data_IF_559462532365
#
_entry.id   IF_559462532365
#
_cell.length_a   1.000
_cell.length_b   1.000
_cell.length_c   1.000
_cell.angle_alpha   90.00
_cell.angle_beta   90.00
_cell.angle_gamma   90.00
#
_symmetry.space_group_name_H-M   'P 1'
#
loop_
_entity.id
_entity.type
_entity.pdbx_description
1 polymer ?
#
# COMPACT_ATOMS: atom_id res chain seq x y z
N UNK A 1 -12.44 7.32 20.02
CA UNK A 1 -13.59 6.33 19.40
C UNK A 1 -13.26 6.30 18.03
N UNK A 2 -12.23 5.32 17.54
CA UNK A 2 -11.36 5.24 15.89
C UNK A 2 -11.89 4.23 15.32
N UNK A 3 -13.18 4.41 14.65
CA UNK A 3 -13.13 3.04 13.93
C UNK A 3 -12.47 2.91 12.68
N UNK A 4 -11.61 1.93 12.13
CA UNK A 4 -11.25 1.87 11.27
C UNK A 4 -11.65 1.86 9.77
N UNK A 5 -11.59 2.66 9.40
CA UNK A 5 -11.93 3.49 7.89
C UNK A 5 -11.46 2.39 6.43
N UNK A 6 -10.29 2.12 6.74
CA UNK A 6 -10.03 0.72 5.64
C UNK A 6 -10.95 0.00 5.92
N UNK A 7 -11.99 -0.57 6.32
CA UNK A 7 -12.63 -1.67 6.20
C UNK A 7 -14.03 -1.34 5.55
N UNK A 8 -14.57 -0.25 5.83
CA UNK A 8 -15.53 0.48 4.99
C UNK A 8 -15.31 0.06 3.23
N UNK A 9 -13.79 1.07 2.63
CA UNK A 9 -13.41 1.07 1.25
C UNK A 9 -13.63 -0.75 0.53
N UNK A 10 -13.40 -2.08 0.99
CA UNK A 10 -13.65 -3.18 0.62
C UNK A 10 -15.05 -3.31 0.24
N UNK A 11 -15.97 -2.85 1.19
CA UNK A 11 -17.55 -3.17 1.14
C UNK A 11 -17.94 -2.45 0.26
N UNK A 12 -17.29 -1.25 -0.28
CA UNK A 12 -17.97 -0.27 -1.13
C UNK A 12 -17.28 -0.73 -2.61
N UNK A 13 -16.33 -1.38 -2.65
CA UNK A 13 -16.17 -1.76 -4.11
C UNK A 13 -16.96 -3.08 -4.34
N UNK A 14 -17.28 -4.04 -3.38
CA UNK A 14 -17.81 -5.56 -3.78
C UNK A 14 -19.19 -4.95 -4.20
N UNK A 15 -19.75 -4.38 -3.65
CA UNK A 15 -21.47 -3.16 -4.03
C UNK A 15 -21.01 -2.96 -5.02
N UNK A 16 -20.00 -2.57 -6.20
CA UNK A 16 -19.75 -1.41 -7.00
C UNK A 16 -19.48 -2.83 -8.11
N UNK A 17 -18.57 -3.87 -7.60
CA UNK A 17 -18.39 -4.49 -9.09
C UNK A 17 -19.25 -5.63 -8.97
N UNK A 18 -20.12 -5.71 -7.97
CA UNK A 18 -21.65 -6.82 -8.20
C UNK A 18 -22.62 -5.89 -8.95
N UNK A 19 -22.50 -4.81 -8.53
CA UNK A 19 -23.65 -3.71 -9.33
C UNK A 19 -23.82 -3.46 -11.10
N UNK A 20 -21.92 -3.22 -10.94
CA UNK A 20 -21.67 -3.34 -12.75
C UNK A 20 -21.88 -5.05 -13.09
N UNK A 21 -21.79 -5.81 -12.34
CA UNK A 21 -22.00 -7.39 -12.94
C UNK A 21 -20.49 -8.06 -13.22
N UNK A 22 -19.52 -7.18 -12.84
CA UNK A 22 -18.09 -7.03 -13.19
C UNK A 22 -17.92 -8.91 -12.48
N UNK A 23 -18.63 -9.07 -11.01
CA UNK A 23 -18.22 -10.49 -10.38
C UNK A 23 -19.83 -10.96 -9.55
N UNK A 24 -20.07 -11.59 -9.61
CA UNK A 24 -21.34 -12.48 -8.71
C UNK A 24 -21.34 -12.25 -7.74
N UNK A 25 -22.29 -11.82 -7.35
CA UNK A 25 -22.97 -11.77 -5.76
C UNK A 25 -22.21 -12.96 -5.18
N UNK A 26 -21.14 -12.93 -3.52
CA UNK A 26 -20.45 -14.03 -2.65
C UNK A 26 -22.02 -14.20 -2.15
N UNK A 27 -22.57 -15.52 -2.19
CA UNK A 27 -23.39 -16.03 -1.74
C UNK A 27 -22.88 -16.69 -0.45
N UNK A 28 -21.28 -17.32 0.22
CA UNK A 28 -21.19 -18.08 1.46
C UNK A 28 -20.34 -16.66 1.95
N UNK A 29 -20.96 -16.72 3.14
CA UNK A 29 -20.77 -15.64 4.31
C UNK A 29 -19.55 -15.79 4.96
N UNK A 30 -18.92 -17.21 4.55
CA UNK A 30 -17.70 -17.23 5.38
C UNK A 30 -16.40 -16.59 4.28
N UNK A 31 -16.25 -17.24 2.81
CA UNK A 31 -15.37 -16.56 1.85
C UNK A 31 -16.38 -15.01 2.01
N UNK A 32 -16.71 -14.46 1.66
CA UNK A 32 -17.33 -12.59 2.31
C UNK A 32 -16.24 -12.16 3.57
N UNK A 33 -16.45 -13.04 4.68
CA UNK A 33 -15.72 -12.54 5.85
C UNK A 33 -14.21 -12.99 5.95
N UNK A 34 -13.95 -14.11 5.06
CA UNK A 34 -12.58 -14.42 5.47
C UNK A 34 -11.61 -13.00 4.62
N UNK A 35 -12.28 -12.57 3.05
CA UNK A 35 -12.08 -11.49 2.25
C UNK A 35 -11.96 -9.72 3.28
N UNK A 36 -12.74 -9.95 4.00
CA UNK A 36 -13.03 -8.60 5.28
C UNK A 36 -12.12 -8.72 5.80
N UNK A 37 -11.66 -9.61 6.56
CA UNK A 37 -10.58 -9.76 7.64
C UNK A 37 -9.17 -10.26 7.31
N UNK A 38 -8.79 -10.60 6.17
CA UNK A 38 -8.08 -10.60 5.63
C UNK A 38 -6.11 -9.95 6.12
N UNK A 39 -5.51 -10.01 6.96
CA UNK A 39 -5.01 -9.02 7.70
C UNK A 39 -3.55 -8.73 6.81
N UNK A 40 -3.29 -9.37 5.97
CA UNK A 40 -2.66 -8.61 4.47
C UNK A 40 -2.76 -7.27 3.83
N UNK A 41 -3.88 -7.19 3.86
CA UNK A 41 -4.80 -6.24 3.05
C UNK A 41 -4.64 -4.96 4.14
N UNK A 42 -4.48 -5.12 5.46
CA UNK A 42 -5.41 -4.25 6.46
C UNK A 42 -3.90 -2.91 6.55
N UNK A 43 -4.62 -1.83 7.02
CA UNK A 43 -3.55 -0.71 7.27
C UNK A 43 -2.92 -0.36 6.22
N UNK A 44 -1.61 -0.51 6.18
CA UNK A 44 -0.52 -0.27 4.79
C UNK A 44 -0.36 -1.22 3.44
N UNK A 45 -1.36 -2.29 3.72
CA UNK A 45 -0.75 -3.27 2.74
C UNK A 45 -1.79 -2.79 0.89
N UNK A 46 -1.65 -3.63 0.06
CA UNK A 46 -2.03 -3.16 -1.41
C UNK A 46 -3.65 -3.35 -0.81
N UNK A 47 -3.97 -2.39 -1.57
CA UNK A 47 -5.55 -2.46 -1.92
C UNK A 47 -6.12 -3.59 -2.64
N UNK A 48 -6.61 -4.64 -2.45
CA UNK A 48 -6.76 -5.53 -2.97
C UNK A 48 -8.33 -5.86 -3.69
N UNK A 49 -8.75 -5.75 -4.62
CA UNK A 49 -10.26 -5.97 -4.96
C UNK A 49 -10.66 -7.36 -5.01
N UNK A 50 -11.85 -7.53 -4.75
CA UNK A 50 -12.55 -8.40 -4.45
C UNK A 50 -12.65 -9.43 -5.43
N UNK A 51 -12.52 -8.91 -6.61
CA UNK A 51 -12.24 -9.93 -8.06
C UNK A 51 -10.85 -10.47 -8.42
N UNK A 52 -9.89 -9.63 -7.73
CA UNK A 52 -8.46 -10.10 -7.20
C UNK A 52 -8.52 -10.96 -7.15
N UNK A 53 -9.03 -11.44 -6.26
CA UNK A 53 -8.96 -12.82 -5.32
C UNK A 53 -10.46 -14.02 -5.08
N UNK A 54 -11.52 -13.24 -5.80
CA UNK A 54 -12.76 -14.16 -5.73
C UNK A 54 -12.35 -15.53 -6.13
N UNK A 55 -11.77 -15.93 -7.39
CA UNK A 55 -11.41 -16.76 -8.24
C UNK A 55 -10.14 -17.84 -7.11
N UNK A 56 -9.41 -17.61 -5.91
CA UNK A 56 -8.19 -17.66 -5.28
C UNK A 56 -9.38 -17.97 -4.02
N UNK A 57 -9.82 -17.65 -3.43
CA UNK A 57 -11.02 -17.68 -2.32
C UNK A 57 -11.52 -19.19 -2.33
N UNK A 58 -11.93 -19.38 -3.81
CA UNK A 58 -12.58 -20.48 -3.70
C UNK A 58 -11.95 -21.50 -4.33
N UNK A 59 -10.56 -21.72 -4.93
CA UNK A 59 -9.69 -22.78 -4.50
C UNK A 59 -8.70 -23.05 -3.97
N UNK A 60 -9.29 -22.22 -2.66
CA UNK A 60 -8.25 -22.16 -2.10
C UNK A 60 -8.13 -23.54 -0.18
N UNK A 61 -9.19 -24.21 -1.00
CA UNK A 61 -9.93 -25.41 -0.25
C UNK A 61 -8.54 -26.96 -0.99
N UNK A 62 -7.37 -26.47 -1.67
CA UNK A 62 -6.48 -27.79 -2.21
C UNK A 62 -5.03 -27.26 -2.45
N UNK A 63 -4.34 -26.36 -2.44
CA UNK A 63 -2.93 -26.50 -2.19
C UNK A 63 -2.17 -25.58 -1.28
N UNK A 64 -1.60 -25.46 -0.42
CA UNK A 64 -0.31 -25.10 0.20
C UNK A 64 0.88 -25.65 -0.90
N UNK A 65 1.20 -24.62 -1.41
CA UNK A 65 2.79 -25.03 -2.05
C UNK A 65 4.02 -24.61 -1.47
N UNK A 66 4.59 -25.26 -1.10
CA UNK A 66 6.21 -24.85 -0.26
C UNK A 66 6.80 -23.79 -0.69
N UNK A 67 7.11 -23.76 -2.31
CA UNK A 67 6.97 -23.30 -3.12
C UNK A 67 6.93 -21.45 -3.23
N UNK A 68 4.99 -21.38 -2.74
CA UNK A 68 4.82 -19.98 -2.57
C UNK A 68 4.89 -19.48 -1.30
N UNK A 69 5.38 -20.37 -0.17
CA UNK A 69 5.69 -20.67 1.36
C UNK A 69 7.18 -19.72 0.80
N UNK A 70 8.41 -20.26 0.62
CA UNK A 70 9.58 -19.95 -0.05
C UNK A 70 9.50 -17.95 -0.61
N UNK A 71 8.57 -18.06 -1.56
CA UNK A 71 8.39 -16.88 -2.27
C UNK A 71 7.88 -15.98 -1.67
N UNK A 72 6.99 -16.20 -0.41
CA UNK A 72 6.14 -15.01 0.11
C UNK A 72 7.54 -15.26 1.33
N UNK A 73 7.67 -16.05 1.75
CA UNK A 73 8.97 -15.59 2.89
C UNK A 73 10.03 -14.72 2.43
N UNK A 74 10.78 -14.98 1.38
CA UNK A 74 11.67 -13.95 0.02
C UNK A 74 10.93 -12.52 0.38
N UNK A 75 9.66 -12.16 -0.05
CA UNK A 75 9.47 -11.14 -0.19
C UNK A 75 8.92 -10.69 0.79
N UNK A 76 9.14 -11.26 1.89
CA UNK A 76 8.73 -10.46 3.34
C UNK A 76 9.70 -9.91 4.08
N UNK A 77 10.57 -10.97 3.81
CA UNK A 77 12.67 -10.69 4.24
C UNK A 77 12.76 -9.34 3.73
N UNK A 78 12.34 -9.30 2.50
CA UNK A 78 13.13 -8.26 1.64
C UNK A 78 12.39 -6.29 1.85
N UNK A 79 11.20 -6.89 1.83
CA UNK A 79 9.87 -6.08 2.53
C UNK A 79 10.86 -5.34 3.94
N UNK A 80 10.98 -6.39 4.82
CA UNK A 80 11.71 -6.12 6.16
C UNK A 80 12.92 -5.31 6.40
N UNK A 81 13.64 -6.04 5.43
CA UNK A 81 14.86 -5.23 4.90
C UNK A 81 15.28 -3.82 4.70
N UNK A 82 13.82 -3.53 3.53
CA UNK A 82 13.55 -1.92 3.12
C UNK A 82 13.61 -1.39 4.23
N UNK A 83 12.75 -1.70 5.14
CA UNK A 83 12.55 -0.76 6.22
C UNK A 83 13.74 -0.87 7.70
N UNK A 84 13.85 -1.95 7.79
CA UNK A 84 14.46 -1.65 9.26
C UNK A 84 16.02 -1.41 8.45
N UNK A 85 16.70 -1.72 7.31
CA UNK A 85 18.08 -1.32 7.31
C UNK A 85 18.36 -0.36 6.48
N UNK A 86 17.02 0.15 5.79
CA UNK A 86 17.10 1.46 4.68
C UNK A 86 15.93 3.00 4.91
N UNK A 87 15.20 2.34 5.30
CA UNK A 87 13.74 3.14 5.79
C UNK A 87 14.68 4.03 7.16
N UNK A 88 14.66 3.42 8.15
CA UNK A 88 14.99 3.90 9.49
C UNK A 88 16.12 4.31 9.54
N UNK A 89 17.05 4.01 8.64
CA UNK A 89 18.76 4.31 8.98
C UNK A 89 18.73 6.02 7.91
N UNK A 90 17.91 6.10 7.38
CA UNK A 90 17.78 7.54 6.55
C UNK A 90 16.96 8.26 7.10
N UNK A 91 16.01 7.55 7.60
CA UNK A 91 15.02 8.41 8.69
C UNK A 91 15.95 9.27 10.02
N UNK A 92 16.95 8.31 10.13
CA UNK A 92 17.55 8.85 11.47
C UNK A 92 18.26 9.98 10.60
N UNK A 93 19.10 10.01 9.64
CA UNK A 93 19.53 11.02 9.18
C UNK A 93 18.83 12.37 8.75
N UNK A 94 17.58 12.06 8.42
CA UNK A 94 16.54 13.23 7.94
C UNK A 94 16.54 13.57 9.57
N UNK A 95 16.19 13.23 10.74
CA UNK A 95 16.25 13.51 12.02
C UNK A 95 17.14 14.53 12.56
N UNK A 96 18.43 13.67 12.61
CA UNK A 96 19.87 14.30 12.68
C UNK A 96 19.84 16.14 12.21
N UNK A 97 19.60 16.09 10.68
CA UNK A 97 19.29 17.06 9.86
C UNK A 97 18.41 18.49 10.24
N UNK A 98 17.46 17.59 10.36
CA UNK A 98 16.26 18.69 10.62
C UNK A 98 15.40 19.24 11.96
N UNK A 99 15.96 18.09 12.51
CA UNK A 99 15.79 18.02 14.23
C UNK A 99 14.23 17.67 14.50
N UNK A 100 14.03 17.01 15.21
CA UNK A 100 12.65 16.80 16.40
C UNK A 100 12.04 17.87 16.68
N UNK A 101 10.58 17.67 15.80
CA UNK A 101 9.71 19.31 16.62
C UNK A 101 9.17 18.46 18.32
N UNK A 102 9.73 19.08 18.83
CA UNK A 102 9.36 18.75 20.16
C UNK A 102 7.83 19.38 20.50
N UNK A 103 7.49 20.29 19.67
CA UNK A 103 5.62 20.62 20.31
C UNK A 103 5.09 21.21 18.90
N UNK A 104 4.33 20.88 18.54
CA UNK A 104 3.39 21.47 17.57
C UNK A 104 3.55 22.76 17.24
N UNK A 105 4.23 23.81 17.74
CA UNK A 105 4.40 24.84 17.50
C UNK A 105 5.74 25.14 17.70
N UNK A 106 7.16 24.40 17.42
CA UNK A 106 8.29 24.75 17.66
C UNK A 106 8.95 24.40 16.01
N UNK A 107 9.42 25.73 15.12
CA UNK A 107 9.99 25.84 14.34
C UNK A 107 11.03 24.19 14.21
N UNK A 108 11.41 23.54 13.22
CA UNK A 108 12.54 22.71 13.06
C UNK A 108 13.70 23.04 14.02
N UNK A 109 14.55 22.95 14.82
CA UNK A 109 15.27 23.91 15.28
C UNK A 109 16.68 23.45 14.44
N UNK A 110 17.11 22.56 13.85
CA UNK A 110 17.85 22.28 12.99
C UNK A 110 18.24 22.89 11.78
N UNK A 111 16.72 23.16 11.21
CA UNK A 111 16.72 24.61 9.91
C UNK A 111 17.06 25.29 10.19
N UNK A 112 17.18 25.73 11.33
CA UNK A 112 17.42 27.58 11.40
C UNK A 112 19.33 27.81 11.42
N UNK A 113 19.62 26.32 11.58
CA UNK A 113 21.38 26.56 11.08
C UNK A 113 21.78 25.52 10.44
N UNK A 114 20.91 24.96 9.50
CA UNK A 114 21.51 24.11 8.33
C UNK A 114 22.12 24.93 7.26
N UNK A 115 22.49 24.70 6.51
CA UNK A 115 23.54 25.18 5.18
C UNK A 115 22.35 24.12 4.26
N UNK A 116 22.25 25.21 3.30
CA UNK A 116 21.23 25.39 1.96
C UNK A 116 21.64 24.02 1.14
N UNK A 117 22.91 23.00 1.01
CA UNK A 117 22.80 21.75 0.98
C UNK A 117 22.90 20.65 2.04
N UNK A 118 22.97 20.94 2.60
CA UNK A 118 22.55 19.74 4.24
C UNK A 118 20.37 20.02 4.23
N UNK A 119 20.01 20.90 3.62
CA UNK A 119 18.69 21.29 4.22
C UNK A 119 18.08 20.41 2.34
N UNK A 120 18.95 20.28 1.60
CA UNK A 120 18.65 19.61 0.24
C UNK A 120 19.00 17.83 0.60
N UNK A 121 19.82 17.40 1.20
CA UNK A 121 20.14 16.17 1.44
C UNK A 121 19.16 15.92 2.17
N UNK A 122 18.76 16.71 3.37
CA UNK A 122 17.20 15.95 4.67
C UNK A 122 16.31 15.63 3.49
N UNK A 123 15.80 16.50 2.64
CA UNK A 123 14.96 16.29 2.04
C UNK A 123 14.68 15.05 0.84
N UNK A 124 15.86 15.01 0.31
CA UNK A 124 16.54 13.56 -0.59
C UNK A 124 16.29 12.38 0.27
N UNK A 125 16.38 12.39 1.55
CA UNK A 125 16.97 11.16 2.65
C UNK A 125 15.24 11.45 3.27
N UNK A 126 14.45 12.38 3.27
CA UNK A 126 13.13 12.12 3.86
C UNK A 126 12.32 11.30 2.43
N UNK A 127 12.58 11.79 1.74
CA UNK A 127 12.18 11.10 0.18
C UNK A 127 12.18 9.60 0.12
N UNK A 128 13.23 9.28 0.15
CA UNK A 128 14.17 7.94 0.07
C UNK A 128 13.33 7.29 1.19
N UNK A 129 13.40 7.46 2.72
CA UNK A 129 12.77 7.30 3.56
C UNK A 129 11.18 6.43 3.92
N UNK A 130 10.42 7.76 2.82
CA UNK A 130 9.38 7.41 2.81
C UNK A 130 9.33 6.65 1.80
N UNK A 131 9.84 6.25 0.86
CA UNK A 131 9.65 5.00 -0.47
C UNK A 131 10.10 4.14 -0.32
N UNK A 132 10.95 3.97 1.03
CA UNK A 132 11.67 2.53 1.86
C UNK A 132 10.82 1.62 2.95
N UNK A 133 10.01 2.98 3.25
CA UNK A 133 9.47 2.73 4.35
C UNK A 133 8.05 2.07 4.04
N UNK A 134 7.31 2.63 2.89
CA UNK A 134 6.05 1.95 2.41
C UNK A 134 6.19 1.21 1.66
N UNK A 135 6.91 1.36 0.91
CA UNK A 135 7.27 0.04 -0.42
C UNK A 135 7.76 -1.41 0.13
N UNK A 136 8.84 -1.15 1.44
CA UNK A 136 8.84 -2.16 2.31
C UNK A 136 7.64 -2.78 3.06
N UNK A 137 6.73 -2.24 3.72
CA UNK A 137 5.71 -2.74 4.11
C UNK A 137 4.50 -3.17 3.19
N UNK A 138 4.61 -2.59 2.17
CA UNK A 138 3.85 -3.08 0.72
C UNK A 138 3.97 -4.65 0.38
N UNK A 139 5.41 -4.89 0.66
CA UNK A 139 6.18 -6.09 0.37
C UNK A 139 5.72 -6.98 1.17
N UNK A 140 5.95 -6.65 2.40
CA UNK A 140 5.67 -7.45 3.52
C UNK A 140 4.30 -8.08 3.72
N UNK A 141 2.80 -7.39 3.25
CA UNK A 141 1.95 -7.40 3.04
C UNK A 141 1.64 -8.28 1.72
N UNK A 142 2.21 -8.47 0.77
CA UNK A 142 2.24 -8.96 -0.56
C UNK A 142 2.80 -10.56 -0.37
N UNK A 143 4.03 -10.20 0.43
CA UNK A 143 4.98 -11.81 0.85
C UNK A 143 3.82 -12.86 1.98
N UNK A 144 3.53 -11.86 2.90
CA UNK A 144 2.36 -12.78 3.78
C UNK A 144 0.92 -13.30 2.89
N UNK A 145 0.11 -12.76 2.14
CA UNK A 145 -0.89 -12.71 1.13
C UNK A 145 0.02 -14.01 0.24
N UNK A 146 1.10 -14.12 -0.20
CA UNK A 146 1.60 -15.06 -1.09
C UNK A 146 2.03 -16.17 0.08
N UNK A 147 2.42 -16.15 1.38
CA UNK A 147 2.19 -17.18 2.15
C UNK A 147 1.06 -18.20 2.57
N UNK A 148 0.33 -17.53 2.34
CA UNK A 148 -1.52 -17.85 2.41
C UNK A 148 -2.12 -18.65 1.21
N UNK A 149 -1.52 -18.22 -0.27
CA UNK A 149 -1.86 -18.46 -1.45
C UNK A 149 -2.88 -17.80 -1.87
N UNK A 150 -2.44 -16.67 -1.84
CA UNK A 150 -3.20 -15.23 -2.30
C UNK A 150 -1.94 -14.31 -3.18
N UNK A 151 -2.37 -14.22 -4.41
CA UNK A 151 -1.35 -13.55 -5.05
C UNK A 151 -2.14 -11.79 -4.95
N UNK A 152 -0.90 -11.01 -4.63
CA UNK A 152 -1.42 -9.75 -4.80
C UNK A 152 -1.07 -8.78 -5.34
N UNK A 153 -1.45 -7.57 -5.89
CA UNK A 153 -0.75 -6.86 -6.46
C UNK A 153 -0.02 -5.89 -6.32
N UNK A 154 1.10 -5.64 -7.36
CA UNK A 154 2.23 -4.87 -6.63
C UNK A 154 1.88 -3.42 -7.20
N UNK A 155 1.99 -2.52 -5.74
CA UNK A 155 2.01 -1.50 -4.87
C UNK A 155 2.78 -0.19 -5.50
N UNK A 156 4.21 -0.90 -5.49
CA UNK A 156 5.50 0.38 -6.18
C UNK A 156 6.21 -0.48 -7.29
N UNK A 157 6.20 0.51 -8.40
CA UNK A 157 7.54 0.48 -9.27
C UNK A 157 7.99 1.13 -9.96
N UNK A 158 9.35 1.44 -9.03
CA UNK A 158 10.52 2.85 -8.79
C UNK A 158 9.96 3.97 -9.74
N UNK A 159 8.91 4.43 -8.38
CA UNK A 159 8.16 5.83 -8.57
C UNK A 159 9.57 7.21 -8.99
N UNK A 160 10.26 7.49 -8.40
CA UNK A 160 11.49 8.16 -8.26
C UNK A 160 12.26 8.40 -10.00
N UNK A 161 12.10 7.03 -10.85
CA UNK A 161 12.30 7.69 -12.33
C UNK A 161 11.44 8.09 -13.23
N UNK A 162 10.20 8.93 -12.66
CA UNK A 162 9.42 9.20 -13.21
C UNK A 162 9.55 10.63 -14.33
N UNK A 163 9.40 10.17 -15.59
CA UNK A 163 9.35 11.47 -16.13
C UNK A 163 8.58 12.54 -16.05
N UNK A 164 7.34 12.38 -15.67
CA UNK A 164 6.01 13.14 -15.27
C UNK A 164 5.27 13.06 -14.11
N UNK A 165 4.77 13.77 -13.59
CA UNK A 165 4.08 13.40 -12.41
C UNK A 165 3.00 12.61 -12.46
N UNK A 166 2.52 12.21 -13.90
CA UNK A 166 1.40 11.33 -14.06
C UNK A 166 1.75 9.79 -14.11
N UNK A 167 3.08 10.03 -14.34
CA UNK A 167 3.91 8.64 -14.71
C UNK A 167 4.39 8.28 -13.34
N UNK A 168 4.44 9.25 -12.01
CA UNK A 168 4.82 9.26 -11.20
C UNK A 168 3.29 8.04 -10.16
N UNK A 169 2.47 8.87 -10.34
CA UNK A 169 1.56 8.20 -9.85
C UNK A 169 1.03 7.03 -10.41
N UNK A 170 1.40 7.06 -11.49
CA UNK A 170 1.00 5.28 -11.91
C UNK A 170 1.97 4.37 -11.40
N UNK A 171 2.93 4.99 -10.84
CA UNK A 171 4.40 3.80 -10.21
C UNK A 171 3.84 4.10 -8.71
N UNK A 172 3.66 4.92 -8.13
CA UNK A 172 3.46 5.08 -6.80
C UNK A 172 2.34 4.63 -6.04
N UNK A 173 2.20 4.01 -4.76
CA UNK A 173 0.92 3.28 -4.74
C UNK A 173 -0.20 3.01 -5.47
N UNK A 174 0.16 2.38 -6.17
CA UNK A 174 -0.74 1.76 -7.73
C UNK A 174 -1.97 1.43 -7.15
N UNK A 175 -2.72 0.28 -6.63
CA UNK A 175 -3.39 -0.08 -6.30
C UNK A 175 -4.40 0.87 -5.56
N UNK A 176 -3.75 2.05 -4.58
CA UNK A 176 -5.02 4.01 -4.32
C UNK A 176 -5.05 4.05 -5.67
N UNK A 177 -4.17 4.60 -6.25
CA UNK A 177 -4.19 5.11 -7.74
C UNK A 177 -5.14 4.55 -8.82
N UNK A 178 -5.00 3.07 -8.79
CA UNK A 178 -6.16 2.62 -9.51
C UNK A 178 -7.62 3.22 -8.63
N UNK A 179 -7.92 2.77 -7.60
CA UNK A 179 -8.84 2.89 -6.97
C UNK A 179 -9.22 4.44 -7.10
N UNK A 180 -9.11 5.54 -7.04
CA UNK A 180 -9.08 7.04 -6.83
C UNK A 180 -9.67 7.00 -8.59
N UNK A 181 -8.85 6.60 -9.70
CA UNK A 181 -9.54 5.98 -11.07
C UNK A 181 -10.80 5.60 -10.89
N UNK A 182 -11.36 4.33 -10.30
CA UNK A 182 -12.33 4.19 -10.99
C UNK A 182 -13.37 4.76 -9.68
N UNK A 183 -13.66 5.19 -8.92
CA UNK A 183 -14.67 5.86 -7.99
C UNK A 183 -14.59 7.35 -8.59
N UNK A 184 -13.57 8.14 -8.59
CA UNK A 184 -13.65 9.66 -9.47
C UNK A 184 -14.47 9.40 -10.70
N UNK A 185 -14.43 8.63 -12.03
CA UNK A 185 -14.60 8.80 -13.28
C UNK A 185 -16.08 8.19 -12.72
N UNK A 186 -16.65 7.13 -11.83
CA UNK A 186 -18.84 6.86 -11.43
C UNK A 186 -18.71 8.09 -11.39
N UNK A 187 -18.38 8.96 -10.38
CA UNK A 187 -19.17 9.91 -9.79
C UNK A 187 -18.77 11.58 -10.92
N UNK A 188 -17.81 11.60 -11.23
CA UNK A 188 -17.70 13.13 -11.81
C UNK A 188 -18.59 12.31 -13.65
N UNK A 189 -18.66 11.18 -13.95
CA UNK A 189 -19.82 10.88 -14.84
C UNK A 189 -21.05 10.69 -14.89
N UNK A 190 -21.56 12.26 -14.60
CA UNK A 190 -23.31 12.19 -14.44
C UNK A 190 -23.52 12.44 -15.89
N UNK A 191 -24.68 10.94 -15.78
CA UNK A 191 -25.59 11.22 -17.81
C UNK A 191 -25.83 12.76 -17.52
N UNK A 192 -25.10 13.87 -18.07
CA UNK A 192 -25.68 14.96 -18.54
C UNK A 192 -27.26 14.29 -19.74
N UNK A 193 -28.42 14.24 -19.30
CA UNK A 193 -29.62 14.25 -19.63
C UNK A 193 -29.79 15.66 -20.95
#
# INVERSE_FOLDING_TARGET
>A
RDQPRSRGLGDVYKRQDVYRRDVKAERNIIDFGAYVVMFPQLIAGPIVKYRDVSNQLHVYRHRYSLQQIEEGMTLFTFGLAKKVLLADAIGALWTDIIGVADSPSTTFVGLANASTPLVWLGIIAYSLQLYFDFSGYSMMGIGMGKMLGFDFPQNFNYPYISASITEFWRRWHMTLSGWFRAVSYTHLTLPTN
#
